data_IF_143449846703
#
_entry.id   IF_143449846703
#
_cell.length_a   1.000
_cell.length_b   1.000
_cell.length_c   1.000
_cell.angle_alpha   90.00
_cell.angle_beta   90.00
_cell.angle_gamma   90.00
#
_symmetry.space_group_name_H-M   'P 1'
#
loop_
_entity.id
_entity.type
_entity.pdbx_description
1 polymer ?
#
# COMPACT_ATOMS: atom_id res chain seq x y z
N UNK A 1 7.03 10.87 -14.85
CA UNK A 1 6.53 12.16 -14.45
C UNK A 1 4.95 12.15 -15.23
N UNK A 2 4.81 12.24 -16.76
CA UNK A 2 3.60 12.45 -16.79
C UNK A 2 2.28 11.38 -16.66
N UNK A 3 2.45 10.37 -16.78
CA UNK A 3 1.99 8.94 -16.14
C UNK A 3 2.13 9.21 -14.61
N UNK A 4 2.60 9.82 -13.75
CA UNK A 4 2.50 9.76 -12.47
C UNK A 4 1.56 11.32 -12.02
N UNK A 5 1.76 11.88 -13.10
CA UNK A 5 0.77 12.94 -12.67
C UNK A 5 -0.91 12.88 -13.12
N UNK A 6 -0.72 11.99 -14.08
CA UNK A 6 -2.35 11.27 -14.73
C UNK A 6 -2.47 10.52 -13.54
N UNK A 7 -2.38 9.69 -13.01
CA UNK A 7 -2.77 9.05 -12.26
C UNK A 7 -3.43 9.80 -10.74
N UNK A 8 -2.03 10.42 -10.21
CA UNK A 8 -2.36 11.49 -9.34
C UNK A 8 -3.93 12.66 -9.27
N UNK A 9 -4.14 12.83 -10.66
CA UNK A 9 -5.18 13.64 -11.15
C UNK A 9 -6.19 12.54 -10.65
N UNK A 10 -6.80 11.65 -11.10
CA UNK A 10 -7.42 10.46 -11.40
C UNK A 10 -7.49 9.75 -9.95
N UNK A 11 -6.75 9.96 -8.68
CA UNK A 11 -7.17 9.52 -7.66
C UNK A 11 -7.41 10.48 -6.61
N UNK A 12 -7.00 12.05 -6.97
CA UNK A 12 -7.70 12.85 -6.85
C UNK A 12 -9.40 13.22 -6.99
N UNK A 13 -9.88 13.05 -8.13
CA UNK A 13 -10.85 12.92 -8.55
C UNK A 13 -11.83 11.85 -8.37
N UNK A 14 -11.20 10.79 -7.80
CA UNK A 14 -12.05 9.60 -7.03
C UNK A 14 -12.49 9.98 -5.57
N UNK A 15 -11.36 10.72 -5.04
CA UNK A 15 -12.07 10.81 -3.77
C UNK A 15 -12.33 12.59 -3.61
N UNK A 16 -12.72 13.44 -4.67
CA UNK A 16 -13.58 14.45 -4.81
C UNK A 16 -15.16 14.09 -4.76
N UNK A 17 -15.69 12.96 -5.91
CA UNK A 17 -16.70 12.01 -5.44
C UNK A 17 -17.13 11.24 -4.26
N UNK A 18 -16.17 11.75 -3.50
CA UNK A 18 -16.62 11.29 -1.48
C UNK A 18 -15.79 9.86 -1.26
N UNK A 19 -16.05 10.04 0.10
CA UNK A 19 -15.14 9.10 0.75
C UNK A 19 -15.64 7.15 0.92
N UNK A 20 -17.27 6.81 0.00
CA UNK A 20 -18.12 5.50 0.00
C UNK A 20 -17.53 5.06 -1.22
N UNK A 21 -17.01 5.73 -2.49
CA UNK A 21 -16.63 5.73 -3.76
C UNK A 21 -15.18 5.16 -3.35
N UNK A 22 -14.61 5.90 -2.36
CA UNK A 22 -12.81 5.57 -2.42
C UNK A 22 -12.87 4.10 -1.74
N UNK A 23 -13.47 3.99 -0.97
CA UNK A 23 -13.32 2.67 0.39
C UNK A 23 -13.66 1.58 -1.09
N UNK A 24 -14.89 1.64 -1.94
CA UNK A 24 -15.38 0.33 -2.25
C UNK A 24 -14.08 0.54 -3.38
N UNK A 25 -13.27 1.16 -4.08
CA UNK A 25 -12.22 1.23 -5.19
C UNK A 25 -11.29 0.46 -4.25
N UNK A 26 -10.95 1.15 -3.06
CA UNK A 26 -9.71 0.75 -2.63
C UNK A 26 -9.64 -0.81 -1.80
N UNK A 27 -11.16 -1.24 -1.90
CA UNK A 27 -11.91 -2.57 -1.42
C UNK A 27 -11.11 -3.61 -2.66
N UNK A 28 -11.55 -3.21 -4.19
CA UNK A 28 -11.56 -3.88 -5.09
C UNK A 28 -9.61 -3.91 -5.50
N UNK A 29 -9.46 -2.98 -4.91
CA UNK A 29 -7.56 -2.99 -5.48
C UNK A 29 -7.48 -4.28 -4.08
N UNK A 30 -7.26 -4.13 -2.76
CA UNK A 30 -7.21 -4.98 -2.25
C UNK A 30 -7.29 -6.64 -2.40
N UNK A 31 -8.63 -6.75 -3.25
CA UNK A 31 -8.94 -7.98 -3.15
C UNK A 31 -8.16 -8.62 -4.15
N UNK A 32 -7.63 -7.44 -5.38
CA UNK A 32 -7.11 -8.16 -6.82
C UNK A 32 -5.44 -8.28 -6.39
N UNK A 33 -4.81 -7.24 -5.46
CA UNK A 33 -3.50 -7.48 -4.84
C UNK A 33 -3.56 -9.09 -4.21
N UNK A 34 -4.42 -9.31 -2.94
CA UNK A 34 -4.52 -11.02 -2.43
C UNK A 34 -4.50 -11.91 -3.42
N UNK A 35 -5.27 -11.62 -3.88
CA UNK A 35 -5.54 -12.82 -4.96
C UNK A 35 -4.52 -12.87 -5.93
N UNK A 36 -3.64 -12.27 -6.51
CA UNK A 36 -2.46 -12.51 -7.25
C UNK A 36 -1.25 -12.73 -6.19
N UNK A 37 -1.24 -12.08 -4.71
CA UNK A 37 -0.38 -12.96 -4.19
C UNK A 37 -0.45 -14.15 -3.87
N UNK A 38 -1.52 -14.69 -3.58
CA UNK A 38 -2.30 -16.03 -3.25
C UNK A 38 -1.47 -17.34 -4.85
N UNK A 39 -2.13 -16.35 -5.30
CA UNK A 39 -1.57 -17.22 -6.80
C UNK A 39 -0.30 -17.02 -6.78
N UNK A 40 0.87 -16.08 -6.86
CA UNK A 40 2.36 -15.96 -6.92
C UNK A 40 2.71 -17.12 -5.53
N UNK A 41 2.10 -17.37 -4.41
CA UNK A 41 2.50 -18.24 -3.87
C UNK A 41 2.51 -19.62 -4.17
N UNK A 42 1.32 -19.97 -4.65
CA UNK A 42 0.73 -21.34 -5.41
C UNK A 42 1.51 -21.00 -6.53
N UNK A 43 2.07 -20.60 -7.44
CA UNK A 43 3.14 -20.59 -8.68
C UNK A 43 4.11 -21.13 -8.35
N UNK A 44 4.70 -20.57 -7.42
CA UNK A 44 6.46 -20.83 -6.83
C UNK A 44 6.38 -21.75 -6.16
N UNK A 45 5.60 -22.12 -5.26
CA UNK A 45 5.65 -23.65 -4.66
C UNK A 45 5.02 -24.53 -5.36
N UNK A 46 5.07 -24.16 -6.24
CA UNK A 46 4.44 -25.75 -7.37
C UNK A 46 5.31 -25.44 -8.29
N UNK A 47 6.54 -24.91 -8.33
CA UNK A 47 7.59 -24.80 -9.27
C UNK A 47 8.52 -26.30 -9.28
N UNK A 48 8.99 -27.25 -10.00
CA UNK A 48 9.88 -28.31 -9.83
C UNK A 48 11.63 -27.32 -9.34
N UNK A 49 11.54 -26.34 -9.34
CA UNK A 49 13.08 -25.52 -8.81
C UNK A 49 12.47 -24.57 -7.39
N UNK A 50 11.14 -25.41 -7.25
CA UNK A 50 11.37 -24.38 -5.62
C UNK A 50 11.76 -25.37 -4.90
N UNK A 51 12.88 -24.70 -3.92
CA UNK A 51 13.53 -25.40 -2.97
C UNK A 51 13.76 -25.17 -1.54
N UNK A 52 12.80 -25.81 -0.25
CA UNK A 52 12.67 -25.27 1.48
C UNK A 52 14.23 -24.86 2.27
N UNK A 53 15.26 -25.44 1.13
CA UNK A 53 17.01 -25.31 1.33
C UNK A 53 16.81 -23.69 1.69
N UNK A 54 16.27 -22.84 2.54
CA UNK A 54 16.80 -21.29 2.24
C UNK A 54 17.70 -21.48 3.22
N UNK A 55 18.26 -20.75 3.04
CA UNK A 55 20.21 -20.15 3.50
C UNK A 55 19.90 -19.27 4.86
N UNK A 56 18.43 -19.72 5.89
CA UNK A 56 18.20 -18.44 6.86
C UNK A 56 19.87 -18.62 7.85
N UNK A 57 19.79 -17.74 8.37
CA UNK A 57 21.41 -17.59 9.37
C UNK A 57 22.98 -17.21 8.98
N UNK A 58 22.69 -17.84 7.67
CA UNK A 58 24.50 -17.32 6.96
C UNK A 58 24.58 -15.97 6.79
N UNK A 59 25.47 -15.49 7.71
CA UNK A 59 25.51 -14.06 7.45
C UNK A 59 25.07 -13.43 8.28
N UNK A 60 24.47 -14.23 9.46
CA UNK A 60 24.07 -13.04 10.47
C UNK A 60 24.76 -11.79 11.15
N UNK A 61 24.33 -10.80 10.90
CA UNK A 61 24.83 -9.66 11.89
C UNK A 61 24.02 -8.65 12.55
N UNK A 62 24.33 -8.46 14.04
CA UNK A 62 23.34 -7.52 14.31
C UNK A 62 22.85 -6.17 13.83
N UNK A 63 24.07 -5.44 13.12
CA UNK A 63 23.87 -4.32 11.90
C UNK A 63 22.63 -4.89 11.72
N UNK A 64 22.53 -6.02 10.72
CA UNK A 64 21.86 -6.48 9.41
C UNK A 64 20.68 -6.07 10.24
N UNK A 65 20.58 -7.37 10.93
CA UNK A 65 19.53 -7.61 11.76
C UNK A 65 18.62 -6.17 12.06
N UNK A 66 18.49 -5.20 12.70
CA UNK A 66 18.63 -3.90 13.12
C UNK A 66 18.00 -2.89 11.64
N UNK A 67 18.47 -2.90 10.91
CA UNK A 67 18.56 -2.69 9.33
C UNK A 67 17.02 -3.07 8.95
N UNK A 68 17.10 -4.42 8.81
CA UNK A 68 15.84 -5.09 8.18
C UNK A 68 14.72 -5.02 9.13
N UNK A 69 14.63 -5.28 10.58
CA UNK A 69 13.72 -4.41 11.35
C UNK A 69 13.57 -3.05 10.61
N UNK A 70 14.10 -2.05 10.87
CA UNK A 70 13.71 -0.84 10.49
C UNK A 70 12.99 -0.77 8.89
N UNK A 71 13.49 -1.48 8.00
CA UNK A 71 12.87 -1.51 6.73
C UNK A 71 11.54 -2.34 7.33
N UNK A 72 11.26 -3.31 7.77
CA UNK A 72 10.04 -4.26 7.60
C UNK A 72 9.23 -3.25 8.87
N UNK A 73 9.63 -1.97 10.03
CA UNK A 73 8.88 -1.14 10.38
C UNK A 73 8.40 -0.58 9.58
N UNK A 74 8.79 0.01 8.36
CA UNK A 74 8.76 0.77 7.44
C UNK A 74 7.33 0.36 6.44
N UNK A 75 7.27 -0.84 6.12
CA UNK A 75 6.23 -1.63 5.44
C UNK A 75 4.86 -1.70 6.48
N UNK A 76 4.93 -1.71 7.60
CA UNK A 76 4.09 -1.53 8.56
C UNK A 76 3.20 -0.11 8.81
N UNK A 77 4.37 1.26 8.54
CA UNK A 77 3.57 2.28 9.21
C UNK A 77 2.12 2.49 8.39
N UNK A 78 1.83 1.94 8.04
CA UNK A 78 0.09 2.41 7.21
C UNK A 78 -1.17 1.98 8.00
N UNK A 79 -1.29 1.62 9.08
CA UNK A 79 -2.07 1.33 10.55
C UNK A 79 -2.51 2.03 10.83
N UNK A 80 -1.42 3.37 11.19
CA UNK A 80 -1.89 4.25 11.82
C UNK A 80 -3.27 5.20 11.36
N UNK A 81 -3.12 5.14 10.03
CA UNK A 81 -4.28 5.68 9.29
C UNK A 81 -5.89 5.62 9.64
N UNK A 82 -5.88 4.24 10.06
CA UNK A 82 -7.11 4.33 10.53
C UNK A 82 -7.82 4.97 11.65
N UNK A 83 -6.58 5.57 12.39
CA UNK A 83 -6.94 6.77 13.69
C UNK A 83 -7.91 7.77 12.75
N UNK A 84 -7.63 8.45 11.43
CA UNK A 84 -7.93 9.82 10.91
C UNK A 84 -9.30 9.12 10.06
N UNK A 85 -9.98 7.89 10.46
CA UNK A 85 -11.33 7.75 10.35
C UNK A 85 -12.28 7.42 11.48
N UNK A 86 -11.56 7.68 12.54
CA UNK A 86 -12.34 7.49 13.59
C UNK A 86 -14.04 8.49 13.85
N UNK A 87 -14.36 9.57 12.63
CA UNK A 87 -15.74 10.52 12.71
C UNK A 87 -16.14 9.48 11.79
N UNK A 88 -15.83 8.67 10.96
CA UNK A 88 -16.28 8.16 9.91
C UNK A 88 -17.33 6.29 10.55
N UNK A 89 -16.46 5.92 11.35
CA UNK A 89 -16.91 4.13 11.76
C UNK A 89 -17.70 4.52 12.87
N UNK A 90 -18.65 3.61 12.73
CA UNK A 90 -19.64 3.37 13.84
C UNK A 90 -19.13 2.89 14.85
N UNK A 91 -18.96 3.03 16.36
CA UNK A 91 -18.02 2.55 17.17
C UNK A 91 -16.45 2.47 17.50
N UNK A 92 -16.11 3.30 17.00
CA UNK A 92 -14.61 3.41 16.39
C UNK A 92 -13.75 3.01 17.69
N UNK A 93 -14.03 3.41 18.70
CA UNK A 93 -13.10 2.54 19.73
C UNK A 93 -12.83 1.07 19.78
N UNK A 94 -14.00 0.39 19.29
CA UNK A 94 -14.08 -1.30 19.04
C UNK A 94 -13.68 -1.67 17.76
N UNK A 95 -13.91 -0.69 16.44
CA UNK A 95 -13.69 -1.51 15.54
C UNK A 95 -12.42 -1.02 15.01
N UNK A 96 -12.03 0.02 14.94
CA UNK A 96 -10.41 0.30 14.77
C UNK A 96 -9.42 -0.32 15.17
N UNK A 97 -9.28 -0.75 16.85
CA UNK A 97 -8.22 -1.38 17.22
C UNK A 97 -8.75 -3.09 16.35
N UNK A 98 -9.92 -3.59 16.30
CA UNK A 98 -10.16 -4.80 15.87
C UNK A 98 -9.70 -4.91 14.42
N UNK A 99 -9.97 -3.68 13.61
CA UNK A 99 -9.33 -3.88 12.07
C UNK A 99 -7.77 -3.93 11.86
N UNK A 100 -7.35 -2.93 13.06
CA UNK A 100 -5.79 -2.52 12.66
C UNK A 100 -4.92 -4.24 13.11
N UNK A 101 -5.84 -5.07 14.19
CA UNK A 101 -4.78 -6.41 14.31
C UNK A 101 -5.36 -7.45 13.51
N UNK A 102 -6.26 -7.43 12.92
CA UNK A 102 -7.01 -8.41 11.72
C UNK A 102 -5.80 -7.83 10.41
N UNK A 103 -5.68 -6.75 10.43
CA UNK A 103 -5.13 -6.26 8.97
C UNK A 103 -3.41 -6.43 9.08
N UNK A 104 -3.06 -6.03 10.06
CA UNK A 104 -1.74 -6.68 10.66
C UNK A 104 -1.61 -7.98 10.21
N UNK A 105 -2.36 -8.79 11.54
CA UNK A 105 -2.29 -9.91 10.98
C UNK A 105 -2.18 -10.59 9.43
N UNK A 106 -3.48 -10.33 8.63
CA UNK A 106 -3.45 -11.26 7.45
C UNK A 106 -1.74 -9.98 6.83
N UNK A 107 -1.52 -9.04 6.91
CA UNK A 107 -0.45 -8.90 6.19
C UNK A 107 1.10 -8.90 6.58
N UNK A 108 1.28 -9.88 8.05
CA UNK A 108 2.33 -10.18 8.31
C UNK A 108 2.69 -11.56 7.45
N UNK A 109 1.12 -12.32 7.87
CA UNK A 109 0.98 -13.74 6.84
C UNK A 109 1.65 -13.73 5.72
N UNK A 110 0.89 -12.64 4.77
CA UNK A 110 1.69 -12.56 3.32
C UNK A 110 2.86 -11.99 3.01
N UNK A 111 3.20 -10.95 3.77
CA UNK A 111 4.45 -10.81 3.50
C UNK A 111 5.84 -11.74 4.21
N UNK A 112 5.49 -12.82 4.71
CA UNK A 112 6.25 -13.56 5.84
C UNK A 112 6.35 -15.05 4.41
N UNK A 113 4.82 -15.38 3.82
CA UNK A 113 4.56 -16.45 2.79
C UNK A 113 5.42 -16.10 1.99
N UNK A 114 5.00 -14.13 1.31
CA UNK A 114 5.66 -13.97 -0.07
C UNK A 114 7.54 -14.27 0.59
N UNK A 115 7.79 -13.63 1.01
CA UNK A 115 9.35 -13.81 1.25
C UNK A 115 9.79 -14.91 1.23
N UNK A 116 9.20 -15.81 1.92
CA UNK A 116 9.82 -16.97 2.17
C UNK A 116 10.01 -18.20 0.90
N UNK A 117 8.62 -17.83 0.18
CA UNK A 117 8.78 -18.68 -1.25
C UNK A 117 9.15 -17.77 -2.35
N UNK A 118 9.52 -16.79 -2.28
CA UNK A 118 10.80 -16.09 -3.10
C UNK A 118 12.11 -16.19 -2.47
N UNK A 119 12.52 -16.41 -1.61
CA UNK A 119 13.95 -17.11 -1.48
C UNK A 119 13.57 -18.83 -1.48
N UNK A 120 12.82 -19.08 -1.81
CA UNK A 120 13.09 -20.59 -1.84
C UNK A 120 13.19 -20.97 -3.76
N UNK A 121 13.32 -20.22 -4.41
CA UNK A 121 13.45 -20.23 -5.57
C UNK A 121 14.32 -19.49 -5.90
N UNK A 122 14.88 -18.25 -5.65
CA UNK A 122 15.74 -17.35 -6.50
C UNK A 122 16.98 -16.89 -5.35
N UNK A 123 17.84 -17.38 -6.00
CA UNK A 123 18.92 -16.62 -4.99
C UNK A 123 19.22 -15.19 -4.16
N UNK A 124 19.57 -15.06 -3.35
CA UNK A 124 19.68 -14.02 -2.22
C UNK A 124 20.54 -13.01 -3.17
N UNK A 125 21.52 -13.47 -3.89
CA UNK A 125 22.47 -12.24 -4.77
C UNK A 125 21.58 -11.38 -6.25
N UNK A 126 20.38 -12.65 -6.59
CA UNK A 126 19.69 -12.21 -7.74
C UNK A 126 18.86 -11.09 -7.34
N UNK A 127 18.44 -11.65 -6.20
CA UNK A 127 17.27 -10.36 -5.34
C UNK A 127 17.45 -8.94 -5.14
N UNK A 128 19.18 -9.39 -4.36
CA UNK A 128 20.02 -8.01 -4.20
C UNK A 128 19.81 -6.73 -5.13
N UNK A 129 20.43 -7.48 -6.57
CA UNK A 129 20.40 -6.47 -7.52
C UNK A 129 19.24 -6.40 -8.14
N UNK A 130 18.25 -6.86 -8.03
CA UNK A 130 16.89 -6.87 -8.83
C UNK A 130 15.74 -5.73 -8.41
N UNK A 131 15.18 -4.89 -9.59
CA UNK A 131 14.14 -3.72 -8.87
C UNK A 131 13.06 -4.48 -8.89
N UNK A 132 12.96 -5.68 -9.65
CA UNK A 132 11.55 -6.25 -9.25
C UNK A 132 11.78 -7.94 -8.87
N UNK A 133 12.20 -8.35 -8.19
CA UNK A 133 12.54 -9.36 -7.05
C UNK A 133 10.79 -10.48 -7.21
N UNK A 134 10.04 -10.21 -7.31
CA UNK A 134 8.75 -10.78 -7.47
C UNK A 134 8.55 -10.97 -8.62
N UNK A 135 8.70 -10.28 -9.31
CA UNK A 135 8.38 -10.28 -10.97
C UNK A 135 9.93 -11.85 -11.13
N UNK A 136 10.95 -11.72 -11.23
CA UNK A 136 11.60 -13.04 -11.63
C UNK A 136 11.82 -14.31 -11.28
N UNK A 137 11.28 -13.98 -9.31
CA UNK A 137 10.59 -15.32 -8.89
C UNK A 137 9.62 -15.80 -9.24
N UNK A 138 8.52 -15.01 -9.67
CA UNK A 138 7.39 -15.32 -10.78
C UNK A 138 7.89 -16.70 -12.16
N UNK A 139 8.76 -15.47 -12.73
CA UNK A 139 9.07 -15.97 -13.84
C UNK A 139 10.27 -17.24 -14.02
N UNK A 140 10.92 -17.40 -13.00
CA UNK A 140 11.22 -18.98 -12.57
C UNK A 140 10.43 -20.27 -12.59
N UNK A 141 8.89 -19.69 -11.95
CA UNK A 141 7.64 -20.65 -11.14
C UNK A 141 7.16 -21.34 -12.39
N UNK A 142 6.24 -22.10 -12.15
CA UNK A 142 5.73 -23.14 -13.03
C UNK A 142 4.32 -22.34 -14.20
N UNK A 143 4.03 -20.83 -13.53
CA UNK A 143 3.61 -20.03 -14.38
C UNK A 143 3.86 -18.60 -15.01
N UNK A 144 4.77 -19.24 -15.55
CA UNK A 144 6.08 -17.77 -15.29
C UNK A 144 5.19 -16.61 -16.64
N UNK A 145 4.15 -17.47 -17.38
CA UNK A 145 3.60 -16.49 -18.12
C UNK A 145 2.42 -15.54 -17.66
N UNK A 146 1.81 -15.57 -16.79
CA UNK A 146 1.33 -14.65 -15.58
C UNK A 146 2.20 -13.55 -14.94
N UNK A 147 3.52 -13.88 -15.34
CA UNK A 147 4.71 -12.76 -14.41
C UNK A 147 4.21 -11.22 -14.61
N UNK A 148 3.30 -11.09 -15.53
CA UNK A 148 3.05 -9.48 -16.05
C UNK A 148 2.08 -9.38 -14.34
N UNK A 149 1.47 -10.02 -13.83
CA UNK A 149 0.44 -9.85 -12.96
C UNK A 149 1.05 -9.59 -11.70
N UNK A 150 2.22 -9.56 -11.55
CA UNK A 150 2.96 -8.56 -10.52
C UNK A 150 3.18 -7.39 -10.62
N UNK A 151 3.46 -6.79 -11.64
CA UNK A 151 3.16 -5.65 -12.05
C UNK A 151 1.83 -4.89 -12.19
N UNK A 152 0.89 -5.61 -12.16
CA UNK A 152 -0.49 -5.17 -12.03
C UNK A 152 -0.52 -5.35 -10.66
N UNK A 153 -0.15 -5.87 -9.89
CA UNK A 153 -0.72 -5.92 -8.04
C UNK A 153 0.43 -4.61 -7.81
N UNK A 154 1.89 -4.31 -8.43
CA UNK A 154 2.52 -3.29 -7.65
C UNK A 154 1.82 -1.96 -8.33
N UNK A 155 1.31 -1.91 -9.37
CA UNK A 155 0.52 -0.67 -9.66
C UNK A 155 -0.96 -0.32 -8.75
N UNK A 156 -1.42 -1.23 -9.00
CA UNK A 156 -2.88 -1.57 -8.20
C UNK A 156 -2.47 -0.84 -6.68
N UNK A 157 -1.40 -1.70 -6.31
CA UNK A 157 -0.69 -1.17 -4.47
C UNK A 157 -0.97 0.09 -4.40
N UNK A 158 -0.05 0.94 -5.03
CA UNK A 158 0.78 2.04 -5.39
C UNK A 158 -0.84 3.04 -5.35
N UNK A 159 -2.00 2.17 -6.01
CA UNK A 159 -3.15 3.27 -6.11
C UNK A 159 -4.07 2.72 -4.83
N UNK A 160 -3.90 1.85 -4.54
CA UNK A 160 -4.56 1.65 -3.33
C UNK A 160 -3.97 2.76 -1.82
N UNK A 161 -2.63 2.86 -1.92
CA UNK A 161 -1.82 3.63 -1.14
C UNK A 161 -2.56 5.11 -1.53
N UNK A 162 -2.55 5.62 -2.09
CA UNK A 162 -2.76 7.02 -2.54
C UNK A 162 -4.09 6.85 -2.85
N UNK A 163 -4.92 6.38 -2.22
CA UNK A 163 -6.30 6.27 -2.60
C UNK A 163 -6.38 6.19 -0.88
N UNK A 164 -5.98 5.93 0.11
CA UNK A 164 -6.01 6.42 1.56
C UNK A 164 -5.33 6.91 1.78
N UNK A 165 -4.14 7.80 1.06
CA UNK A 165 -3.10 8.78 2.10
C UNK A 165 -3.77 10.05 1.62
N UNK A 166 -4.36 10.58 0.10
CA UNK A 166 -4.62 11.76 -0.04
C UNK A 166 -5.95 11.98 1.05
N UNK A 167 -6.92 10.91 1.32
CA UNK A 167 -7.81 11.82 2.25
C UNK A 167 -7.88 11.68 3.91
N UNK A 168 -6.93 10.81 3.91
CA UNK A 168 -5.85 10.99 5.48
C UNK A 168 -5.69 12.64 5.73
N UNK A 169 -4.34 12.83 5.04
CA UNK A 169 -4.43 14.17 4.53
C UNK A 169 -5.18 15.36 4.80
N UNK A 170 -6.06 15.31 3.97
CA UNK A 170 -7.12 16.03 3.75
C UNK A 170 -7.63 16.48 5.11
N UNK A 171 -7.75 15.45 5.87
CA UNK A 171 -8.89 15.62 7.09
C UNK A 171 -7.75 16.09 8.11
N UNK A 172 -6.72 16.01 8.23
CA UNK A 172 -5.15 16.18 9.03
C UNK A 172 -5.77 18.14 8.87
N UNK A 173 -5.78 18.34 7.70
CA UNK A 173 -5.99 20.15 6.95
C UNK A 173 -7.06 20.33 7.52
N UNK A 174 -8.55 19.80 7.29
CA UNK A 174 -9.70 19.60 7.86
C UNK A 174 -9.63 20.32 10.01
N UNK A 175 -9.31 19.56 10.27
CA UNK A 175 -8.42 19.30 11.70
C UNK A 175 -8.23 20.47 12.18
N UNK A 176 -6.92 20.41 11.43
CA UNK A 176 -6.12 21.83 11.72
C UNK A 176 -6.84 23.21 11.96
N UNK A 177 -7.84 23.64 10.52
CA UNK A 177 -8.73 24.69 9.75
C UNK A 177 -10.00 24.40 11.28
N UNK A 178 -10.43 23.75 11.36
CA UNK A 178 -11.43 23.76 12.72
C UNK A 178 -10.34 24.07 14.22
N UNK A 179 -9.37 24.02 14.16
CA UNK A 179 -8.60 24.61 15.31
C UNK A 179 -7.98 26.00 14.83
N UNK A 180 -8.94 26.64 13.98
CA UNK A 180 -7.99 27.91 13.47
C UNK A 180 -6.69 28.48 13.55
N UNK A 181 -5.69 27.22 13.16
CA UNK A 181 -4.57 26.96 12.91
C UNK A 181 -4.27 27.55 11.61
N UNK A 182 -4.91 27.35 10.69
CA UNK A 182 -4.76 27.45 9.01
C UNK A 182 -6.10 28.27 8.48
N UNK A 183 -6.50 28.48 7.16
CA UNK A 183 -7.56 29.28 7.15
C UNK A 183 -8.49 28.42 6.79
N UNK A 184 -9.69 29.43 7.24
CA UNK A 184 -11.15 28.04 7.33
C UNK A 184 -11.65 28.05 6.12
N UNK A 185 -11.06 28.10 4.62
CA UNK A 185 -11.13 27.35 3.71
C UNK A 185 -11.13 25.96 3.41
N UNK A 186 -9.96 25.60 4.07
CA UNK A 186 -10.03 24.26 4.07
C UNK A 186 -10.80 22.90 5.17
N UNK A 187 -12.15 23.92 5.43
CA UNK A 187 -13.07 23.17 6.47
C UNK A 187 -14.33 22.69 5.25
N UNK A 188 -14.06 23.25 4.11
CA UNK A 188 -14.98 23.04 3.54
C UNK A 188 -15.90 21.95 3.05
N UNK A 189 -16.54 21.27 3.27
CA UNK A 189 -16.88 19.71 2.86
C UNK A 189 -18.51 20.16 1.63
N UNK A 190 -17.93 19.22 0.44
CA UNK A 190 -19.04 19.09 -0.43
C UNK A 190 -20.51 19.03 0.27
N UNK A 191 -21.56 19.47 0.04
CA UNK A 191 -22.70 19.02 0.79
C UNK A 191 -23.50 18.11 -0.24
N UNK A 192 -22.94 17.75 -1.44
CA UNK A 192 -23.67 16.32 -1.90
C UNK A 192 -22.89 14.96 -1.44
N UNK A 193 -21.55 15.35 -1.32
CA UNK A 193 -20.38 14.30 -1.58
C UNK A 193 -19.93 13.78 -0.30
N UNK A 194 -19.70 14.70 0.75
CA UNK A 194 -19.32 14.22 2.33
C UNK A 194 -17.56 14.60 2.04
N UNK A 195 -17.28 15.15 0.98
CA UNK A 195 -15.69 15.13 1.03
C UNK A 195 -14.86 16.72 1.28
N UNK A 196 -14.14 16.17 1.84
CA UNK A 196 -13.15 17.75 1.71
C UNK A 196 -12.67 18.17 0.39
N UNK A 197 -13.51 18.73 -0.64
CA UNK A 197 -12.83 18.43 -1.71
C UNK A 197 -11.38 19.92 -2.09
N UNK A 198 -11.80 21.33 -1.35
CA UNK A 198 -10.80 21.69 -1.56
C UNK A 198 -9.12 21.27 -0.76
N UNK A 199 -9.19 20.59 0.70
CA UNK A 199 -8.20 19.95 1.05
C UNK A 199 -8.18 19.12 0.20
N UNK A 200 -8.53 18.50 -0.19
CA UNK A 200 -8.13 16.88 -1.47
C UNK A 200 -7.80 17.59 -2.49
N UNK A 201 -8.09 18.83 -3.38
CA UNK A 201 -7.49 19.53 -4.15
C UNK A 201 -6.00 19.99 -4.37
N UNK A 202 -6.24 20.75 -2.75
CA UNK A 202 -4.86 21.54 -2.42
C UNK A 202 -3.77 20.24 -2.53
N UNK A 203 -3.99 19.10 -1.70
CA UNK A 203 -2.92 17.96 -1.35
C UNK A 203 -2.44 17.50 -2.59
N UNK A 204 -3.74 16.99 -3.73
CA UNK A 204 -3.05 16.81 -5.13
C UNK A 204 -2.04 17.62 -5.49
N UNK A 205 -2.77 19.13 -5.86
CA UNK A 205 -1.76 19.85 -6.10
C UNK A 205 -0.48 19.85 -5.73
N UNK A 206 -0.15 20.15 -4.60
CA UNK A 206 1.44 19.99 -3.71
C UNK A 206 1.73 18.55 -4.27
N UNK A 207 1.34 17.48 -4.46
CA UNK A 207 2.05 16.02 -4.74
C UNK A 207 2.03 16.09 -6.42
N UNK A 208 1.20 17.19 -6.82
CA UNK A 208 1.74 16.86 -8.41
C UNK A 208 3.07 17.91 -8.82
N UNK A 209 2.95 18.91 -7.44
CA UNK A 209 4.26 19.87 -7.68
C UNK A 209 5.22 19.60 -7.32
N UNK A 210 5.24 18.43 -6.30
CA UNK A 210 6.70 17.59 -6.08
C UNK A 210 7.19 17.02 -7.47
N UNK A 211 6.26 16.36 -8.11
CA UNK A 211 6.75 15.48 -9.43
C UNK A 211 7.34 15.67 -10.07
N UNK A 212 6.72 17.53 -10.32
CA UNK A 212 7.41 18.14 -11.15
C UNK A 212 8.97 18.69 -10.79
N UNK A 213 9.49 19.20 -9.82
CA UNK A 213 10.69 18.96 -9.11
C UNK A 213 11.44 18.35 -9.03
N UNK A 214 10.75 17.24 -9.16
CA UNK A 214 11.93 16.01 -8.72
C UNK A 214 12.29 15.10 -9.74
#
# INVERSE_FOLDING_TARGET
KVVSIIFIIFVTLINYFGISKTVNIARWFVYTIVLILIFYIISVTSSSNFSFDIPIGKGFSFKNLILSASIWFFAFTGYSRLATFGEEVDSPEKIIPKAILVGLGITLFLYVSTSFVTLGIVNPSIIENSLTPLKVAFDLSRFSEFSYLIIIASTVATGSVLLALLPGISRVLVAMARDKKIPSLFMTIHPKQNSAYVADIFVGFIVVVGILNF
#
